data_IF_398349754413
#
_entry.id   IF_398349754413
#
_cell.length_a   1.000
_cell.length_b   1.000
_cell.length_c   1.000
_cell.angle_alpha   90.00
_cell.angle_beta   90.00
_cell.angle_gamma   90.00
#
_symmetry.space_group_name_H-M   'P 1'
#
loop_
_entity.id
_entity.type
_entity.pdbx_description
1 polymer ?
#
# COMPACT_ATOMS: atom_id res chain seq x y z
N UNK A 1 7.08 9.23 28.08
CA UNK A 1 7.86 9.70 27.04
C UNK A 1 7.47 9.60 25.84
N UNK A 2 6.72 10.39 25.16
CA UNK A 2 6.56 10.15 23.49
C UNK A 2 7.57 8.90 22.64
N UNK A 3 6.42 7.83 22.36
CA UNK A 3 7.31 6.52 21.60
C UNK A 3 7.79 7.21 20.33
N UNK A 4 9.15 6.89 19.99
CA UNK A 4 9.89 7.13 18.85
C UNK A 4 9.09 6.42 17.77
N UNK A 5 8.93 7.58 16.63
CA UNK A 5 7.98 6.80 15.83
C UNK A 5 9.13 5.67 14.72
N UNK A 6 8.29 4.48 14.53
CA UNK A 6 8.74 3.37 14.00
C UNK A 6 8.49 2.92 12.96
N UNK A 7 8.89 2.17 11.71
CA UNK A 7 8.11 1.63 11.15
C UNK A 7 8.67 0.13 10.40
N UNK A 8 8.28 -1.12 10.20
CA UNK A 8 8.66 -2.52 9.90
C UNK A 8 8.02 -2.52 8.79
N UNK A 9 8.91 -3.47 8.01
CA UNK A 9 8.38 -4.35 6.42
C UNK A 9 8.41 -5.24 6.71
N UNK A 10 6.72 -5.45 5.93
CA UNK A 10 7.04 -7.57 6.14
C UNK A 10 6.78 -7.89 4.71
N UNK A 11 7.29 -6.79 3.54
CA UNK A 11 7.36 -7.49 2.32
C UNK A 11 6.18 -7.13 0.95
N UNK A 12 6.13 -6.82 0.30
CA UNK A 12 5.09 -6.08 -1.17
C UNK A 12 5.06 -4.65 -0.06
N UNK A 13 4.23 -4.61 -0.02
CA UNK A 13 3.98 -3.30 0.75
C UNK A 13 3.48 -3.31 2.04
N UNK A 14 3.11 -4.37 2.62
CA UNK A 14 2.68 -4.36 4.33
C UNK A 14 3.69 -4.09 4.79
N UNK A 15 3.55 -2.61 5.75
CA UNK A 15 4.28 -2.50 6.60
C UNK A 15 3.21 -2.20 7.90
N UNK A 16 3.77 -1.84 9.14
CA UNK A 16 3.51 -1.73 10.75
C UNK A 16 4.36 -0.16 10.86
N UNK A 17 3.23 0.87 11.15
CA UNK A 17 3.65 1.83 11.37
C UNK A 17 2.97 2.08 13.29
N UNK A 18 4.45 2.77 13.77
CA UNK A 18 3.71 3.12 15.25
C UNK A 18 4.48 4.80 15.26
N UNK A 19 2.96 5.49 15.22
CA UNK A 19 3.28 6.54 15.66
C UNK A 19 2.35 7.78 16.19
N UNK A 20 2.53 8.39 17.35
CA UNK A 20 1.62 8.88 17.97
C UNK A 20 0.74 7.95 18.86
N UNK A 21 1.54 7.32 19.16
CA UNK A 21 0.31 5.77 20.28
C UNK A 21 -0.51 5.20 19.62
N UNK A 22 -0.46 5.50 18.06
CA UNK A 22 -1.50 4.53 17.05
C UNK A 22 -0.28 3.41 16.45
N UNK A 23 -0.84 2.06 16.84
CA UNK A 23 -0.61 1.08 15.53
C UNK A 23 -1.38 1.07 14.57
N UNK A 24 -0.39 1.32 13.06
CA UNK A 24 -1.32 1.43 11.71
C UNK A 24 -0.57 0.25 11.05
N UNK A 25 -1.37 -0.12 10.23
CA UNK A 25 -1.27 -1.50 8.97
C UNK A 25 -1.33 -0.79 7.82
N UNK A 26 -0.45 -0.59 7.17
CA UNK A 26 -0.53 -0.09 5.56
C UNK A 26 -0.52 -1.42 4.59
N UNK A 27 -1.23 -1.79 3.87
CA UNK A 27 -1.66 -3.05 3.50
C UNK A 27 -1.31 -4.32 4.50
N UNK A 28 -2.01 -5.36 4.21
CA UNK A 28 -1.96 -6.44 4.65
C UNK A 28 -1.44 -8.09 4.95
N UNK A 29 -0.59 -8.01 3.68
CA UNK A 29 -0.27 -9.25 3.09
C UNK A 29 1.02 -10.15 3.91
N UNK A 30 0.47 -10.63 4.96
CA UNK A 30 1.39 -11.28 6.12
C UNK A 30 1.02 -12.97 6.08
N UNK A 31 -0.08 -13.11 5.42
CA UNK A 31 -0.53 -14.67 5.65
C UNK A 31 -0.13 -15.12 3.79
N UNK A 32 1.04 -15.34 3.82
CA UNK A 32 1.47 -15.33 2.18
C UNK A 32 1.53 -16.59 1.14
N UNK A 33 1.37 -17.14 0.17
CA UNK A 33 2.10 -18.18 -0.99
C UNK A 33 3.17 -19.02 0.06
N UNK A 34 3.24 -20.29 -0.19
CA UNK A 34 3.76 -20.99 0.03
C UNK A 34 5.02 -21.01 -0.04
N UNK A 35 6.67 -21.01 0.28
CA UNK A 35 7.80 -20.38 -0.05
C UNK A 35 8.47 -19.18 0.22
N UNK A 36 7.42 -18.09 0.68
CA UNK A 36 7.61 -16.77 0.95
C UNK A 36 7.91 -16.78 2.86
N UNK A 37 8.91 -16.01 2.69
CA UNK A 37 9.22 -15.95 4.60
C UNK A 37 8.37 -15.26 5.22
N UNK A 38 7.64 -15.76 6.34
CA UNK A 38 6.94 -14.45 7.08
C UNK A 38 7.44 -14.15 7.99
N UNK A 39 7.20 -12.89 8.55
CA UNK A 39 8.18 -12.34 9.56
C UNK A 39 7.39 -11.86 10.64
N UNK A 40 6.24 -12.24 10.57
CA UNK A 40 5.27 -11.48 11.56
C UNK A 40 3.69 -12.52 10.84
N UNK A 41 3.02 -13.48 11.91
CA UNK A 41 1.71 -14.35 11.48
C UNK A 41 0.75 -13.19 12.32
N UNK A 42 -0.44 -13.64 11.22
CA UNK A 42 -1.48 -12.63 11.61
C UNK A 42 -1.60 -13.02 13.29
N UNK A 43 -1.84 -13.88 13.89
CA UNK A 43 -2.46 -13.95 15.36
C UNK A 43 -1.43 -13.37 16.69
N UNK A 44 -0.42 -13.10 15.70
CA UNK A 44 0.60 -12.34 16.92
C UNK A 44 0.14 -10.78 16.41
N UNK A 45 -0.58 -10.70 15.92
CA UNK A 45 -1.06 -9.27 15.85
C UNK A 45 -1.96 -8.87 16.85
N UNK A 46 -1.67 -8.41 18.16
CA UNK A 46 -2.67 -8.58 19.67
C UNK A 46 -3.44 -6.82 19.67
N UNK A 47 -2.66 -5.80 18.60
CA UNK A 47 -2.70 -4.11 19.24
C UNK A 47 -2.81 -3.71 17.91
N UNK A 48 -4.27 -3.43 17.03
CA UNK A 48 -3.83 -2.35 15.81
C UNK A 48 -5.24 -1.29 16.04
N UNK A 49 -4.98 -0.71 16.05
CA UNK A 49 -5.89 0.65 15.60
C UNK A 49 -6.03 0.83 14.21
N UNK A 50 -5.32 0.74 13.09
CA UNK A 50 -6.08 1.34 11.95
C UNK A 50 -5.60 0.63 10.61
N UNK A 51 -6.47 0.43 10.09
CA UNK A 51 -5.25 -0.72 8.31
C UNK A 51 -5.88 0.47 7.25
N UNK A 52 -4.76 0.79 6.56
CA UNK A 52 -4.92 1.76 5.55
C UNK A 52 -4.69 0.87 4.43
N UNK A 53 -5.98 0.40 3.44
CA UNK A 53 -5.75 -0.57 2.22
C UNK A 53 -5.27 0.19 0.79
N UNK A 54 -3.99 0.24 0.25
CA UNK A 54 -3.54 0.80 -1.42
C UNK A 54 -4.63 0.62 -2.31
N UNK A 55 -4.93 -0.63 -2.28
CA UNK A 55 -5.93 -1.19 -3.43
C UNK A 55 -6.32 -2.55 -2.94
N UNK A 56 -7.38 -3.11 -3.72
CA UNK A 56 -8.10 -4.79 -3.61
C UNK A 56 -7.06 -5.59 -4.19
N UNK A 57 -6.07 -5.32 -4.48
CA UNK A 57 -5.43 -6.52 -5.12
C UNK A 57 -4.43 -7.52 -4.18
N UNK A 58 -4.29 -9.31 -3.98
CA UNK A 58 -3.91 -9.93 -3.60
C UNK A 58 -2.95 -10.47 -2.60
N UNK A 59 -2.05 -9.01 -3.33
CA UNK A 59 -0.89 -8.73 -2.10
C UNK A 59 -0.83 -7.55 -1.15
N UNK A 60 -2.09 -7.03 -1.50
CA UNK A 60 -2.99 -5.62 -0.45
C UNK A 60 -3.83 -5.99 0.77
N UNK A 61 -4.63 -6.52 0.21
CA UNK A 61 -5.80 -6.76 1.13
C UNK A 61 -5.97 -7.97 2.23
N UNK A 62 -5.63 -9.22 1.42
CA UNK A 62 -5.97 -10.46 2.47
C UNK A 62 -5.09 -10.24 3.32
N UNK A 63 -5.48 -10.60 4.38
CA UNK A 63 -5.31 -10.64 6.06
C UNK A 63 -6.57 -9.51 6.87
N UNK A 64 -6.69 -8.74 6.12
CA UNK A 64 -7.39 -7.44 6.33
C UNK A 64 -8.82 -7.74 7.52
N UNK A 65 -9.34 -8.36 6.80
CA UNK A 65 -10.87 -9.05 7.58
C UNK A 65 -10.66 -9.30 8.62
N UNK A 66 -9.34 -11.01 8.80
CA UNK A 66 -9.11 -11.50 10.32
C UNK A 66 -8.99 -10.13 11.37
N UNK A 67 -7.79 -9.45 10.57
CA UNK A 67 -7.21 -8.55 11.77
C UNK A 67 -8.06 -7.18 11.96
N UNK A 68 -8.99 -7.02 11.52
CA UNK A 68 -9.77 -5.68 11.77
C UNK A 68 -11.00 -6.20 12.88
N UNK A 69 -11.60 -7.92 12.37
CA UNK A 69 -12.28 -8.62 13.03
C UNK A 69 -11.97 -9.33 14.14
N UNK A 70 -10.24 -9.49 14.62
CA UNK A 70 -9.82 -9.72 16.32
C UNK A 70 -9.26 -8.12 16.81
N UNK A 71 -9.04 -7.78 16.39
CA UNK A 71 -8.49 -6.09 17.18
C UNK A 71 -9.50 -5.16 17.07
N UNK A 72 -10.62 -4.92 16.50
CA UNK A 72 -11.66 -4.01 16.24
C UNK A 72 -10.62 -2.49 15.42
N UNK A 73 -9.84 -2.87 14.88
CA UNK A 73 -8.72 -1.43 14.08
C UNK A 73 -10.05 -1.47 12.99
N UNK A 74 -9.65 0.05 13.12
CA UNK A 74 -10.82 0.43 11.64
C UNK A 74 -10.20 0.70 10.18
N UNK A 75 -10.50 0.26 9.07
CA UNK A 75 -10.00 -0.04 8.07
C UNK A 75 -10.24 1.06 7.11
N UNK A 76 -9.54 1.86 6.57
CA UNK A 76 -9.63 2.73 5.59
C UNK A 76 -9.16 2.70 4.14
N UNK A 77 -10.49 2.63 3.19
CA UNK A 77 -10.09 2.07 2.05
C UNK A 77 -11.03 2.16 0.99
N UNK A 78 -10.54 2.15 -0.61
CA UNK A 78 -11.12 2.34 -1.56
C UNK A 78 -12.17 1.69 -1.73
N UNK A 79 -13.89 1.60 -2.34
CA UNK A 79 -15.09 1.35 -2.10
C UNK A 79 -14.88 -0.12 -2.88
N UNK A 80 -13.63 -0.92 -3.37
CA UNK A 80 -13.72 -2.49 -3.97
C UNK A 80 -13.02 -3.07 -2.69
N UNK A 81 -11.95 -2.62 -2.06
CA UNK A 81 -11.74 -3.18 -0.47
C UNK A 81 -12.80 -3.25 -0.09
N UNK A 82 -13.90 -2.12 0.56
CA UNK A 82 -14.52 -2.10 1.47
C UNK A 82 -15.63 -3.03 0.99
N UNK A 83 -16.17 -3.04 -0.18
CA UNK A 83 -17.20 -4.31 -0.38
C UNK A 83 -16.32 -5.85 0.11
N UNK A 84 -15.04 -5.85 -0.29
CA UNK A 84 -14.61 -7.44 -0.31
C UNK A 84 -14.81 -7.59 0.98
N UNK A 85 -14.31 -6.46 2.28
CA UNK A 85 -13.79 -6.73 4.10
C UNK A 85 -15.62 -6.91 4.48
N UNK A 86 -16.51 -5.83 3.78
CA UNK A 86 -18.02 -6.31 4.45
C UNK A 86 -18.71 -7.32 3.94
N UNK A 87 -18.38 -8.19 2.35
CA UNK A 87 -18.71 -9.55 2.30
C UNK A 87 -17.81 -10.35 3.31
N UNK A 88 -17.06 -10.17 4.04
CA UNK A 88 -15.73 -11.03 4.79
C UNK A 88 -16.47 -11.00 6.09
N UNK A 89 -17.63 -9.76 6.41
CA UNK A 89 -18.42 -10.00 7.35
C UNK A 89 -17.63 -9.11 8.68
N UNK A 90 -16.64 -7.99 8.15
CA UNK A 90 -16.62 -6.77 8.83
C UNK A 90 -17.20 -5.84 8.93
N UNK A 91 -17.70 -5.84 10.21
CA UNK A 91 -18.83 -4.29 10.57
C UNK A 91 -18.27 -3.30 10.15
N UNK A 92 -19.68 -2.78 9.60
CA UNK A 92 -19.74 -1.54 8.57
C UNK A 92 -19.25 0.01 9.69
N UNK A 93 -19.60 -0.33 10.88
CA UNK A 93 -18.31 0.63 11.47
C UNK A 93 -17.26 0.85 11.81
N UNK A 94 -16.47 -0.18 11.48
CA UNK A 94 -15.01 -0.61 11.66
C UNK A 94 -14.45 0.11 9.81
N UNK A 95 -15.11 0.28 8.69
CA UNK A 95 -15.04 0.73 7.54
C UNK A 95 -15.53 2.28 7.08
N UNK A 96 -14.41 2.57 6.41
CA UNK A 96 -14.46 4.25 6.33
C UNK A 96 -14.04 3.89 4.77
N UNK A 97 -14.80 4.06 3.58
CA UNK A 97 -14.69 4.09 2.15
C UNK A 97 -14.52 5.72 1.67
N UNK A 98 -13.07 5.59 0.88
CA UNK A 98 -12.60 6.48 0.68
C UNK A 98 -12.38 6.47 -1.07
N UNK A 99 -11.98 7.89 -1.92
CA UNK A 99 -11.94 7.66 -2.84
C UNK A 99 -10.72 8.51 -3.53
N UNK A 100 -9.88 9.72 -2.43
CA UNK A 100 -8.77 10.19 -2.34
C UNK A 100 -9.68 11.77 -2.41
N UNK A 101 -9.20 12.67 -1.47
CA UNK A 101 -9.52 13.75 -1.25
C UNK A 101 -10.19 13.92 0.45
N UNK A 102 -10.62 12.78 0.66
CA UNK A 102 -10.48 12.92 2.60
C UNK A 102 -9.31 12.90 3.58
N UNK A 103 -10.00 13.86 4.78
CA UNK A 103 -9.36 14.24 5.85
C UNK A 103 -9.26 13.18 6.81
N UNK A 104 -8.91 12.07 7.18
CA UNK A 104 -9.60 11.10 8.47
C UNK A 104 -8.77 11.03 9.42
N UNK A 105 -9.45 11.99 10.60
CA UNK A 105 -8.99 12.58 12.38
C UNK A 105 -8.85 11.04 12.28
N UNK A 106 -7.86 10.07 13.86
CA UNK A 106 -7.29 9.36 13.94
C UNK A 106 -7.15 9.68 15.10
N UNK A 107 -7.81 8.48 16.20
CA UNK A 107 -8.16 8.80 17.45
C UNK A 107 -7.52 7.18 18.07
N UNK A 108 -7.11 7.41 19.22
CA UNK A 108 -6.91 6.35 20.02
C UNK A 108 -8.38 5.48 20.43
N UNK A 109 -8.06 3.79 20.96
CA UNK A 109 -9.22 3.38 21.32
C UNK A 109 -9.81 4.12 22.61
N UNK A 110 -9.29 4.25 23.32
CA UNK A 110 -9.40 5.22 24.52
C UNK A 110 -10.17 6.45 24.27
N UNK A 111 -9.93 7.36 23.20
CA UNK A 111 -11.26 8.06 22.77
C UNK A 111 -12.59 7.76 22.26
N UNK A 112 -12.03 6.66 21.26
CA UNK A 112 -13.18 6.05 20.70
C UNK A 112 -14.38 5.80 21.62
N UNK A 113 -13.65 5.01 22.42
CA UNK A 113 -14.67 4.51 23.50
C UNK A 113 -15.63 5.14 24.41
N UNK A 114 -14.81 6.34 25.00
CA UNK A 114 -15.65 7.38 25.39
C UNK A 114 -16.58 8.41 25.50
N UNK A 115 -15.99 8.61 23.50
CA UNK A 115 -17.28 9.54 23.20
C UNK A 115 -18.36 8.50 22.60
N UNK A 116 -18.29 6.72 22.66
CA UNK A 116 -19.42 6.09 22.70
C UNK A 116 -20.07 5.83 23.71
N UNK A 117 -19.27 6.04 24.97
CA UNK A 117 -20.44 6.08 26.14
C UNK A 117 -20.94 7.48 26.25
N UNK A 118 -20.47 8.57 25.49
CA UNK A 118 -20.87 10.05 25.75
C UNK A 118 -19.88 10.44 26.99
N UNK A 119 -18.70 10.37 27.38
CA UNK A 119 -18.16 11.00 28.51
C UNK A 119 -17.16 11.98 27.70
N UNK A 120 -17.12 12.11 25.81
CA UNK A 120 -16.38 13.25 25.58
C UNK A 120 -17.41 14.01 24.07
N UNK A 121 -16.77 14.97 24.04
CA UNK A 121 -17.53 15.91 23.23
C UNK A 121 -17.62 14.81 21.59
N UNK A 122 -18.81 14.88 20.88
CA UNK A 122 -18.81 14.57 19.92
C UNK A 122 -19.11 15.18 18.81
N UNK A 123 -18.40 14.83 17.30
CA UNK A 123 -18.57 15.23 16.15
C UNK A 123 -20.28 15.68 15.61
N UNK A 124 -20.70 16.51 14.96
CA UNK A 124 -22.02 16.43 14.84
C UNK A 124 -22.02 15.00 13.50
N UNK A 125 -23.24 14.23 13.47
CA UNK A 125 -23.23 12.93 12.94
C UNK A 125 -24.79 13.07 12.20
N UNK A 126 -24.87 12.03 11.17
CA UNK A 126 -26.29 11.80 11.25
C UNK A 126 -26.86 11.40 11.83
N UNK A 127 -28.66 10.85 12.28
CA UNK A 127 -28.88 10.21 13.41
C UNK A 127 -28.46 8.94 13.45
N UNK A 128 -28.26 8.40 12.37
CA UNK A 128 -27.59 6.64 12.36
C UNK A 128 -26.58 6.29 12.57
N UNK A 129 -25.53 7.70 12.42
CA UNK A 129 -24.17 7.42 12.05
C UNK A 129 -23.63 7.03 13.92
N UNK A 130 -22.96 6.04 14.09
CA UNK A 130 -21.40 5.83 14.91
C UNK A 130 -20.99 7.15 15.56
N UNK A 131 -21.08 7.32 17.08
CA UNK A 131 -20.71 8.29 17.86
C UNK A 131 -19.30 8.61 17.54
N UNK A 132 -19.02 9.17 16.91
CA UNK A 132 -17.39 9.78 16.92
C UNK A 132 -16.85 10.95 17.74
N UNK A 133 -15.91 11.20 18.34
CA UNK A 133 -14.93 11.75 19.22
C UNK A 133 -15.31 12.92 18.16
N UNK A 134 -15.14 14.92 18.96
CA UNK A 134 -15.12 15.77 18.19
C UNK A 134 -13.49 15.59 17.97
N UNK A 135 -12.88 16.22 16.90
CA UNK A 135 -11.80 16.45 16.25
C UNK A 135 -10.82 16.91 16.80
N UNK A 136 -11.27 17.81 18.05
CA UNK A 136 -9.86 18.12 19.08
C UNK A 136 -9.20 17.21 19.53
N UNK A 137 -10.32 16.25 20.03
CA UNK A 137 -9.52 14.61 20.77
C UNK A 137 -8.24 13.93 19.03
N UNK A 138 -8.33 14.40 18.24
CA UNK A 138 -7.87 14.13 17.20
C UNK A 138 -5.95 13.56 17.42
N UNK A 139 -5.44 12.43 17.61
CA UNK A 139 -3.99 12.10 17.74
C UNK A 139 -3.24 12.14 16.73
N UNK A 140 -3.89 11.94 15.58
CA UNK A 140 -3.20 12.45 13.86
C UNK A 140 -4.31 12.69 13.34
N UNK A 141 -3.95 13.01 12.03
CA UNK A 141 -4.80 12.70 10.69
C UNK A 141 -4.49 11.78 9.67
N UNK A 142 -4.90 11.29 8.61
CA UNK A 142 -4.69 10.62 7.51
C UNK A 142 -5.11 11.43 5.85
N UNK A 143 -4.25 11.82 5.29
CA UNK A 143 -5.02 12.26 4.48
C UNK A 143 -4.62 11.61 2.90
N UNK A 144 -5.72 11.42 2.71
CA UNK A 144 -5.93 10.47 1.61
C UNK A 144 -6.01 11.03 0.14
N UNK A 145 -5.31 10.54 -0.76
CA UNK A 145 -5.17 10.73 -2.22
C UNK A 145 -5.23 9.76 -3.14
N UNK A 146 -5.85 10.47 -4.54
CA UNK A 146 -5.34 8.93 -5.54
C UNK A 146 -4.11 9.00 -6.12
N UNK A 147 -3.90 8.00 -6.37
CA UNK A 147 -2.83 7.64 -6.95
C UNK A 147 -2.50 6.57 -7.92
N UNK A 148 -1.77 5.89 -8.70
CA UNK A 148 -1.68 5.04 -10.03
C UNK A 148 -0.63 3.89 -9.33
N UNK A 149 -1.45 2.99 -10.44
CA UNK A 149 -0.36 1.16 -9.97
C UNK A 149 0.32 1.48 -10.45
N UNK A 150 1.22 0.80 -10.74
CA UNK A 150 2.64 0.33 -11.63
C UNK A 150 2.36 -0.03 -12.60
N UNK A 151 2.59 0.24 -14.16
CA UNK A 151 2.55 -0.39 -15.09
C UNK A 151 3.40 -1.88 -15.13
N UNK A 152 2.98 -2.86 -15.75
CA UNK A 152 4.14 -4.19 -16.28
C UNK A 152 4.22 -4.49 -17.75
N UNK A 153 4.75 -3.99 -17.74
CA UNK A 153 5.71 -4.26 -19.54
C UNK A 153 5.70 -5.66 -19.85
N UNK A 154 4.03 -6.11 -19.75
CA UNK A 154 4.28 -7.91 -20.01
C UNK A 154 3.10 -7.86 -20.40
N UNK A 155 2.48 -8.77 -20.92
CA UNK A 155 1.07 -9.51 -21.53
C UNK A 155 0.36 -10.45 -20.66
N UNK A 156 1.33 -11.29 -20.54
CA UNK A 156 1.60 -12.61 -19.38
C UNK A 156 2.92 -13.20 -18.78
N UNK A 157 2.57 -13.49 -17.56
CA UNK A 157 3.39 -13.52 -16.34
C UNK A 157 4.35 -14.45 -17.24
N UNK A 158 4.58 -15.02 -18.39
CA UNK A 158 6.06 -15.44 -19.32
C UNK A 158 6.76 -14.86 -19.52
N UNK A 159 6.22 -13.36 -19.96
CA UNK A 159 6.96 -12.38 -20.78
C UNK A 159 7.67 -11.59 -19.61
N UNK A 160 7.42 -11.59 -17.78
CA UNK A 160 7.82 -11.16 -17.14
C UNK A 160 9.09 -11.13 -16.95
N UNK A 161 10.29 -9.89 -17.05
CA UNK A 161 11.66 -10.13 -16.73
C UNK A 161 11.71 -11.01 -15.32
N UNK A 162 12.73 -11.70 -15.31
CA UNK A 162 13.03 -12.22 -14.07
C UNK A 162 13.70 -11.22 -12.87
N UNK A 163 14.18 -10.01 -13.23
CA UNK A 163 14.36 -9.15 -12.29
C UNK A 163 13.92 -8.32 -13.12
N UNK A 164 13.34 -6.84 -12.30
CA UNK A 164 13.30 -5.61 -12.59
C UNK A 164 14.34 -4.58 -12.29
N UNK A 165 15.11 -4.08 -12.85
CA UNK A 165 16.10 -3.41 -13.05
C UNK A 165 15.36 -1.96 -13.13
N UNK A 166 15.86 -0.84 -12.04
CA UNK A 166 15.23 0.44 -11.57
C UNK A 166 16.06 1.36 -12.84
N UNK A 167 17.20 0.49 -13.29
CA UNK A 167 17.95 1.49 -13.98
C UNK A 167 17.54 1.54 -15.91
N UNK A 168 16.75 0.36 -15.57
CA UNK A 168 16.07 0.01 -17.02
C UNK A 168 15.21 0.99 -17.95
N UNK A 169 15.37 1.45 -18.82
CA UNK A 169 14.28 2.64 -19.44
C UNK A 169 13.85 2.03 -20.78
N UNK A 170 12.31 2.34 -20.28
CA UNK A 170 11.38 1.68 -21.18
C UNK A 170 11.04 3.17 -22.25
N UNK A 171 11.01 2.57 -23.11
CA UNK A 171 11.64 4.13 -24.52
C UNK A 171 10.69 3.57 -25.14
N UNK A 172 9.93 4.44 -26.85
CA UNK A 172 9.27 4.59 -27.87
C UNK A 172 7.70 4.25 -27.65
N UNK A 173 7.22 3.54 -28.66
CA UNK A 173 5.49 3.67 -28.81
C UNK A 173 5.32 3.49 -27.74
N UNK A 174 4.20 3.93 -27.72
CA UNK A 174 2.93 3.69 -26.77
C UNK A 174 1.86 3.88 -27.02
N UNK A 175 0.65 3.11 -27.01
CA UNK A 175 -0.59 3.52 -27.49
C UNK A 175 -1.46 4.70 -26.38
N UNK A 176 -2.61 5.02 -27.31
CA UNK A 176 -3.04 5.71 -26.32
C UNK A 176 -3.71 5.41 -25.69
N UNK A 177 -4.14 4.42 -25.33
CA UNK A 177 -4.75 3.15 -24.72
C UNK A 177 -4.27 2.38 -23.80
N UNK A 178 -2.80 2.13 -23.67
CA UNK A 178 -1.85 1.78 -22.54
C UNK A 178 -2.00 2.35 -21.16
N UNK A 179 -2.26 1.80 -20.33
CA UNK A 179 -3.03 2.16 -18.84
C UNK A 179 -3.80 1.06 -17.90
N UNK A 180 -3.72 1.50 -16.89
CA UNK A 180 -4.13 0.35 -15.89
C UNK A 180 -4.96 -0.23 -15.53
N UNK A 181 -5.70 -0.58 -17.50
CA UNK A 181 -6.60 -1.21 -17.08
C UNK A 181 -5.97 -2.74 -18.11
N UNK A 182 -4.63 -2.59 -18.50
CA UNK A 182 -3.79 -3.66 -18.73
C UNK A 182 -3.64 -4.51 -17.41
N UNK A 183 -3.75 -3.90 -16.37
CA UNK A 183 -3.27 -4.42 -15.09
C UNK A 183 -4.43 -5.39 -14.67
N UNK A 184 -5.73 -4.74 -14.77
CA UNK A 184 -6.79 -5.22 -14.45
C UNK A 184 -6.93 -6.63 -15.24
N UNK A 185 -6.54 -6.45 -16.74
CA UNK A 185 -6.84 -7.40 -17.24
C UNK A 185 -5.93 -8.88 -17.14
N UNK A 186 -4.71 -8.44 -16.89
CA UNK A 186 -3.59 -9.24 -16.27
C UNK A 186 -4.12 -9.85 -15.21
N UNK A 187 -4.55 -8.86 -14.24
CA UNK A 187 -5.17 -9.98 -12.68
C UNK A 187 -6.19 -10.84 -13.06
N UNK A 188 -7.20 -10.43 -13.75
CA UNK A 188 -8.71 -11.39 -14.10
C UNK A 188 -8.32 -12.09 -14.96
N UNK A 189 -7.47 -12.27 -15.98
CA UNK A 189 -7.65 -12.84 -16.87
C UNK A 189 -6.06 -13.99 -17.38
N UNK A 190 -5.62 -13.18 -16.40
CA UNK A 190 -4.00 -13.92 -16.19
C UNK A 190 -3.63 -14.76 -14.65
N UNK A 191 -3.46 -13.92 -14.20
CA UNK A 191 -2.90 -14.29 -13.07
C UNK A 191 -3.73 -14.97 -12.04
N UNK A 192 -5.25 -14.87 -11.76
CA UNK A 192 -5.82 -15.20 -10.97
C UNK A 192 -6.57 -16.97 -12.28
N UNK A 193 -6.35 -16.61 -12.98
CA UNK A 193 -6.88 -17.98 -13.90
C UNK A 193 -5.40 -18.50 -14.35
N UNK A 194 -4.36 -18.89 -13.84
CA UNK A 194 -3.49 -19.38 -14.18
C UNK A 194 -3.54 -20.88 -14.47
N UNK A 195 -4.42 -21.65 -13.09
CA UNK A 195 -4.98 -22.70 -13.23
C UNK A 195 -5.56 -23.22 -14.69
N UNK A 196 -6.40 -22.16 -15.59
CA UNK A 196 -7.19 -22.25 -16.26
C UNK A 196 -6.71 -23.11 -17.43
N UNK A 197 -5.11 -21.97 -17.65
CA UNK A 197 -4.39 -22.56 -18.98
C UNK A 197 -2.98 -22.66 -19.00
N UNK A 198 -2.28 -22.80 -17.48
CA UNK A 198 -1.09 -23.65 -17.18
C UNK A 198 -1.41 -24.90 -16.35
N UNK A 199 -0.97 -26.00 -17.38
CA UNK A 199 -0.80 -27.24 -16.49
C UNK A 199 -0.13 -27.35 -14.98
N UNK A 200 -1.04 -28.00 -13.85
CA UNK A 200 0.05 -28.19 -12.61
C UNK A 200 1.59 -28.60 -13.22
N UNK A 201 1.57 -29.54 -13.69
CA UNK A 201 2.70 -30.70 -14.27
C UNK A 201 4.07 -29.51 -14.75
N UNK A 202 3.20 -28.09 -15.60
CA UNK A 202 4.19 -27.54 -16.41
C UNK A 202 4.40 -26.23 -15.03
N UNK A 203 4.02 -26.22 -13.99
CA UNK A 203 4.10 -24.54 -13.35
C UNK A 203 5.67 -25.30 -12.35
N UNK A 204 6.15 -24.30 -12.42
CA UNK A 204 7.45 -24.10 -11.18
C UNK A 204 6.63 -24.17 -9.74
N UNK A 205 7.35 -24.73 -9.02
CA UNK A 205 6.84 -24.73 -7.47
C UNK A 205 6.59 -23.21 -7.38
N UNK A 206 7.12 -22.45 -7.15
CA UNK A 206 6.71 -21.10 -6.92
C UNK A 206 5.03 -20.69 -7.35
N UNK A 207 5.31 -20.55 -8.65
CA UNK A 207 4.01 -20.58 -9.28
C UNK A 207 2.77 -21.26 -9.20
N UNK A 208 2.85 -22.25 -9.18
CA UNK A 208 2.26 -23.52 -8.59
C UNK A 208 1.51 -22.88 -6.74
N UNK A 209 2.33 -22.65 -5.86
CA UNK A 209 2.38 -22.10 -4.58
C UNK A 209 1.27 -21.01 -4.64
N UNK A 210 2.06 -20.07 -5.75
CA UNK A 210 1.03 -18.84 -6.06
C UNK A 210 -0.41 -18.95 -6.59
N UNK A 211 -0.54 -19.78 -7.37
CA UNK A 211 -1.60 -20.54 -7.99
C UNK A 211 -2.71 -20.88 -7.07
N UNK A 212 -2.20 -21.81 -6.65
CA UNK A 212 -2.61 -22.17 -4.90
C UNK A 212 -3.55 -20.97 -3.93
N UNK A 213 -2.79 -20.00 -3.81
CA UNK A 213 -2.89 -18.91 -2.81
C UNK A 213 -4.25 -18.52 -3.59
N UNK A 214 -3.90 -17.71 -4.77
CA UNK A 214 -5.18 -16.50 -5.72
C UNK A 214 -6.18 -17.12 -5.63
N UNK A 215 -6.12 -18.84 -5.78
CA UNK A 215 -7.60 -19.67 -5.85
C UNK A 215 -8.32 -19.73 -4.53
N UNK A 216 -8.01 -19.85 -3.28
CA UNK A 216 -8.60 -19.94 -2.19
C UNK A 216 -8.77 -18.71 -2.04
N UNK A 217 -10.04 -18.03 -2.06
CA UNK A 217 -11.16 -17.07 -2.50
C UNK A 217 -11.63 -17.08 -0.79
N UNK A 218 -12.14 -18.24 -0.31
CA UNK A 218 -12.82 -17.83 1.49
C UNK A 218 -11.75 -17.85 2.23
N UNK A 219 -10.70 -17.89 2.07
CA UNK A 219 -9.40 -17.76 3.04
C UNK A 219 -9.09 -15.89 2.52
N UNK A 220 -8.49 -16.21 1.16
CA UNK A 220 -7.83 -14.37 1.22
C UNK A 220 -9.07 -13.82 -0.07
N UNK A 221 -9.32 -12.68 1.31
CA UNK A 221 -10.00 -11.71 0.09
C UNK A 221 -9.35 -10.54 -0.07
N UNK A 222 -9.73 -10.43 -1.07
CA UNK A 222 -9.43 -10.32 -2.58
C UNK A 222 -10.23 -9.60 -3.95
N UNK A 223 -9.65 -8.64 -4.81
CA UNK A 223 -10.29 -8.57 -6.27
C UNK A 223 -9.11 -8.56 -7.25
N UNK A 224 -9.67 -8.36 -8.56
CA UNK A 224 -9.25 -8.47 -9.58
C UNK A 224 -8.35 -7.21 -10.02
N UNK A 225 -10.20 -6.73 -9.47
CA UNK A 225 -10.27 -4.63 -10.19
C UNK A 225 -9.54 -4.26 -8.93
N UNK A 226 -8.59 -3.39 -8.83
CA UNK A 226 -7.78 -2.35 -7.89
C UNK A 226 -8.89 -1.87 -7.24
N UNK A 227 -10.28 -1.27 -7.73
CA UNK A 227 -10.78 0.01 -7.43
C UNK A 227 -10.35 1.14 -6.87
N UNK A 228 -9.25 1.56 -8.40
CA UNK A 228 -8.25 2.87 -7.76
C UNK A 228 -7.47 2.13 -6.88
N UNK A 229 -5.86 2.73 -6.87
CA UNK A 229 -5.16 2.91 -5.85
C UNK A 229 -5.10 4.39 -5.43
N UNK A 230 -4.84 3.92 -4.23
CA UNK A 230 -5.12 4.96 -2.90
C UNK A 230 -3.44 5.37 -2.09
N UNK A 231 -2.96 6.49 -2.18
CA UNK A 231 -1.99 7.34 -1.07
C UNK A 231 -2.11 7.26 -0.06
N UNK A 232 -1.46 7.34 0.66
CA UNK A 232 -2.20 7.51 2.35
C UNK A 232 -0.88 8.62 3.05
N UNK A 233 -0.77 10.04 3.28
CA UNK A 233 -0.16 10.60 4.18
C UNK A 233 -0.90 10.66 5.21
N UNK A 234 -0.13 10.44 6.26
CA UNK A 234 -0.56 10.65 8.24
C UNK A 234 0.15 11.91 8.15
N UNK A 235 -0.46 12.46 9.00
CA UNK A 235 -0.20 14.13 9.18
C UNK A 235 -0.66 14.27 11.07
N UNK A 236 0.32 14.57 11.54
CA UNK A 236 0.76 14.92 13.18
C UNK A 236 1.68 15.96 13.39
N UNK A 237 1.27 17.41 14.14
CA UNK A 237 2.47 18.26 14.82
C UNK A 237 3.29 19.18 13.27
N UNK A 238 2.47 19.18 12.02
CA UNK A 238 3.20 19.62 10.96
C UNK A 238 4.09 19.08 10.03
N UNK A 239 4.31 17.55 10.25
CA UNK A 239 4.76 16.33 10.03
C UNK A 239 4.19 15.57 8.82
N UNK A 240 4.79 15.37 8.02
CA UNK A 240 3.95 13.95 7.21
C UNK A 240 4.59 12.59 6.76
N UNK A 241 4.04 11.18 7.28
CA UNK A 241 4.36 10.53 6.52
C UNK A 241 3.78 9.75 4.89
N UNK A 242 4.37 9.59 4.02
CA UNK A 242 3.57 9.03 2.96
C UNK A 242 3.72 7.80 2.56
N UNK A 243 2.67 6.74 2.21
CA UNK A 243 2.60 5.72 1.58
C UNK A 243 2.42 6.03 0.60
N UNK A 244 3.35 5.42 -0.99
CA UNK A 244 2.48 5.37 -2.13
C UNK A 244 3.14 3.96 -2.72
N UNK A 245 2.67 2.81 -2.66
CA UNK A 245 3.16 1.62 -2.89
C UNK A 245 3.02 1.20 -3.92
N UNK A 246 2.84 1.73 -5.13
CA UNK A 246 3.50 1.47 -6.23
C UNK A 246 4.65 2.88 -7.10
N UNK A 247 5.09 2.75 -8.33
CA UNK A 247 5.44 3.01 -9.06
C UNK A 247 4.31 3.79 -9.73
N UNK A 248 3.71 4.69 -9.19
CA UNK A 248 2.60 5.21 -9.98
C UNK A 248 2.02 6.40 -9.31
N UNK A 249 1.69 8.02 -9.81
CA UNK A 249 1.38 8.86 -9.30
C UNK A 249 0.96 9.99 -10.11
N UNK A 250 -0.44 10.54 -9.96
CA UNK A 250 -0.81 12.23 -10.47
C UNK A 250 0.21 12.65 -10.49
N UNK A 251 0.61 13.89 -11.55
CA UNK A 251 1.43 14.83 -11.21
C UNK A 251 1.78 16.18 -10.45
N UNK A 252 0.03 16.62 -10.75
CA UNK A 252 -0.61 17.67 -9.66
C UNK A 252 -1.30 17.18 -8.73
N UNK A 253 -1.39 15.92 -8.39
CA UNK A 253 -1.60 15.67 -6.64
C UNK A 253 -0.24 15.15 -6.18
N UNK A 254 0.82 14.83 -6.78
CA UNK A 254 2.20 14.75 -5.62
C UNK A 254 2.59 15.80 -5.77
N UNK A 255 2.28 17.38 -6.17
CA UNK A 255 3.23 18.86 -5.75
C UNK A 255 2.13 19.46 -5.51
N UNK A 256 0.60 19.12 -5.23
CA UNK A 256 -0.87 19.86 -4.59
C UNK A 256 -0.59 19.39 -3.09
N UNK A 257 0.12 17.76 -3.01
CA UNK A 257 -0.32 17.47 -1.75
C UNK A 257 0.45 18.26 -0.39
N UNK A 258 -0.25 18.43 0.20
CA UNK A 258 -0.16 19.27 1.58
C UNK A 258 -0.67 18.81 2.78
N UNK A 259 -0.14 18.70 4.20
CA UNK A 259 1.36 19.34 4.29
C UNK A 259 2.02 17.96 3.29
N UNK A 260 3.57 18.80 2.91
CA UNK A 260 4.63 17.73 2.21
C UNK A 260 4.93 16.77 3.23
N UNK A 261 5.18 15.70 2.84
CA UNK A 261 5.90 14.37 3.64
C UNK A 261 7.13 14.41 3.93
N UNK A 262 7.70 14.46 5.03
CA UNK A 262 8.39 14.28 5.74
C UNK A 262 9.47 12.84 5.23
N UNK A 263 8.80 11.93 5.64
CA UNK A 263 9.47 10.82 5.24
C UNK A 263 8.72 9.87 4.41
N UNK A 264 8.92 9.45 3.40
CA UNK A 264 8.22 8.63 2.24
C UNK A 264 8.13 7.18 2.44
N UNK A 265 7.56 6.16 2.06
CA UNK A 265 7.65 5.06 1.61
C UNK A 265 6.90 4.92 -0.38
N UNK A 266 7.72 4.40 -1.13
CA UNK A 266 7.66 4.67 -2.65
C UNK A 266 7.88 3.29 -2.81
N UNK A 267 7.00 2.45 -3.85
CA UNK A 267 7.44 1.65 -4.46
C UNK A 267 8.09 1.99 -5.73
N UNK A 268 9.17 0.60 -6.06
CA UNK A 268 10.04 0.56 -6.81
C UNK A 268 9.83 -0.33 -7.78
N UNK A 269 8.67 -0.98 -8.05
CA UNK A 269 8.79 -2.00 -8.80
C UNK A 269 7.96 -1.97 -10.24
N UNK A 270 8.26 -2.48 -11.10
CA UNK A 270 7.53 -2.36 -12.45
C UNK A 270 7.74 -0.75 -13.29
N UNK A 271 7.07 -0.87 -14.30
CA UNK A 271 6.95 0.45 -15.45
C UNK A 271 6.42 1.66 -14.90
N UNK A 272 7.14 2.48 -14.48
CA UNK A 272 6.74 3.84 -13.71
C UNK A 272 5.12 4.51 -15.02
N UNK A 273 4.07 4.67 -14.03
CA UNK A 273 2.90 5.13 -14.59
C UNK A 273 2.48 6.95 -13.80
N UNK A 274 3.05 7.84 -15.12
CA UNK A 274 2.33 9.03 -15.05
C UNK A 274 1.24 9.48 -15.63
N UNK A 275 0.29 10.06 -14.78
CA UNK A 275 -0.84 10.38 -15.41
C UNK A 275 -2.22 9.94 -15.86
N UNK A 276 -1.51 8.29 -15.60
CA UNK A 276 -2.30 7.26 -16.42
C UNK A 276 -1.80 6.60 -17.71
N UNK A 277 -0.43 7.43 -17.61
CA UNK A 277 0.23 6.46 -19.00
C UNK A 277 1.57 5.61 -18.58
N UNK A 278 1.83 5.14 -19.55
CA UNK A 278 3.47 4.43 -19.51
C UNK A 278 4.78 5.36 -19.45
N UNK A 279 5.37 5.78 -18.28
CA UNK A 279 6.74 6.69 -18.61
C UNK A 279 8.32 6.54 -18.97
N UNK A 280 8.21 7.50 -19.65
CA UNK A 280 8.96 7.27 -20.62
C UNK A 280 10.74 7.79 -20.31
N UNK A 281 11.08 6.48 -19.92
CA UNK A 281 12.61 6.76 -18.68
C UNK A 281 12.40 5.76 -18.12
N UNK A 282 13.26 5.58 -16.75
CA UNK A 282 13.58 4.66 -16.05
C UNK A 282 13.06 4.10 -14.57
N UNK A 283 12.38 3.37 -13.90
CA UNK A 283 12.28 3.90 -12.65
C UNK A 283 12.90 5.02 -11.78
N UNK A 284 14.16 4.91 -11.82
CA UNK A 284 15.28 5.11 -11.02
C UNK A 284 15.17 7.32 -11.14
N UNK A 285 14.86 7.47 -12.56
CA UNK A 285 14.40 8.68 -12.75
C UNK A 285 13.28 9.58 -12.46
N UNK A 286 11.87 8.17 -12.64
CA UNK A 286 10.69 8.35 -12.22
C UNK A 286 10.47 8.99 -11.11
N UNK A 287 11.60 8.49 -9.68
CA UNK A 287 11.34 8.24 -8.36
C UNK A 287 12.11 9.57 -8.14
N UNK A 288 12.92 10.01 -8.84
CA UNK A 288 13.94 11.22 -8.70
C UNK A 288 12.78 12.33 -8.70
N UNK A 289 11.99 12.30 -9.63
CA UNK A 289 10.67 13.33 -10.22
C UNK A 289 9.71 13.50 -8.82
N UNK A 290 8.91 12.31 -8.46
CA UNK A 290 8.38 12.07 -7.17
C UNK A 290 9.07 13.05 -6.18
N UNK A 291 10.17 12.77 -6.08
CA UNK A 291 10.66 13.08 -4.72
C UNK A 291 10.81 14.44 -4.40
N UNK A 292 11.09 15.07 -5.73
CA UNK A 292 11.18 16.51 -6.15
C UNK A 292 9.28 16.99 -5.66
N UNK A 293 8.43 16.32 -6.53
CA UNK A 293 7.42 17.16 -6.24
C UNK A 293 6.96 16.60 -4.77
N UNK A 294 7.25 16.21 -3.71
CA UNK A 294 6.96 15.90 -2.85
C UNK A 294 7.93 16.77 -2.16
N UNK A 295 8.65 17.81 -2.32
CA UNK A 295 9.45 18.87 -1.84
C UNK A 295 10.38 17.82 -0.91
N UNK A 296 11.26 16.88 -1.60
CA UNK A 296 12.44 16.69 -1.26
C UNK A 296 12.45 15.67 0.02
N UNK A 297 11.23 14.15 0.59
CA UNK A 297 11.47 13.75 2.02
C UNK A 297 12.43 13.95 1.91
N UNK A 298 12.91 13.38 3.45
CA UNK A 298 14.48 13.74 3.95
C UNK A 298 15.11 11.95 3.99
N UNK A 299 14.10 11.16 3.84
CA UNK A 299 14.06 9.76 4.16
C UNK A 299 12.98 8.84 2.88
N UNK A 300 13.33 8.18 2.24
CA UNK A 300 12.78 7.41 1.01
C UNK A 300 13.06 6.01 1.64
N UNK A 301 11.78 5.15 1.65
CA UNK A 301 12.23 3.75 1.89
C UNK A 301 11.60 3.19 0.80
N UNK A 302 11.91 1.59 0.30
CA UNK A 302 11.66 1.26 -0.79
C UNK A 302 10.25 0.09 -0.43
N UNK A 303 9.62 0.22 -1.26
CA UNK A 303 8.72 -1.25 -1.12
C UNK A 303 8.15 -1.61 -2.35
N UNK A 304 7.82 -3.42 -2.48
CA UNK A 304 8.14 -4.13 -4.17
C UNK A 304 9.32 -4.27 -4.39
N UNK A 305 10.92 -4.26 -2.91
CA UNK A 305 11.89 -4.96 -3.05
C UNK A 305 12.29 -5.96 -3.12
N UNK A 306 11.64 -6.65 -2.42
CA UNK A 306 11.85 -7.91 -1.70
C UNK A 306 11.64 -9.22 -2.63
N UNK A 307 12.02 -9.87 -2.40
CA UNK A 307 12.40 -11.21 -2.84
C UNK A 307 10.80 -11.66 -3.08
N UNK A 308 10.42 -12.57 -4.49
CA UNK A 308 9.55 -12.83 -4.91
C UNK A 308 9.32 -14.57 -5.28
N UNK A 309 8.23 -15.40 -5.21
CA UNK A 309 8.41 -16.75 -6.22
C UNK A 309 7.62 -17.04 -7.07
N UNK A 310 7.56 -16.12 -7.73
CA UNK A 310 7.34 -15.60 -9.07
C UNK A 310 7.87 -14.82 -9.66
N UNK A 311 7.99 -14.74 -11.18
CA UNK A 311 8.75 -13.20 -11.71
C UNK A 311 7.70 -12.13 -11.88
N UNK A 312 7.98 -10.97 -11.12
CA UNK A 312 9.49 -11.01 -11.31
C UNK A 312 9.99 -10.93 -9.78
N UNK A 313 11.04 -12.30 -9.77
CA UNK A 313 12.06 -12.78 -8.59
C UNK A 313 12.56 -11.13 -7.79
N UNK A 314 12.88 -10.38 -8.08
CA UNK A 314 13.43 -8.95 -7.19
C UNK A 314 13.78 -7.89 -7.95
N UNK A 315 13.51 -7.07 -7.77
CA UNK A 315 14.06 -5.55 -8.19
C UNK A 315 15.46 -5.22 -7.35
N UNK A 316 16.15 -4.79 -8.19
CA UNK A 316 17.37 -4.11 -8.33
C UNK A 316 17.32 -3.04 -8.51
N UNK A 317 17.40 -2.39 -6.70
CA UNK A 317 17.10 -1.12 -6.54
C UNK A 317 18.84 -0.09 -6.51
N UNK A 318 19.57 -0.59 -7.20
CA UNK A 318 21.08 -0.18 -7.04
C UNK A 318 20.69 1.88 -7.46
N UNK A 319 20.09 1.47 -8.93
CA UNK A 319 19.84 3.04 -9.35
C UNK A 319 19.32 3.84 -8.91
N UNK A 320 17.83 3.15 -8.73
CA UNK A 320 16.86 3.97 -7.97
C UNK A 320 17.83 4.69 -6.40
N UNK A 321 18.33 4.00 -5.76
CA UNK A 321 19.15 4.73 -4.86
C UNK A 321 20.20 5.88 -4.93
N UNK A 322 20.96 5.46 -5.75
CA UNK A 322 22.23 6.49 -6.00
C UNK A 322 21.94 7.49 -6.93
N UNK A 323 20.30 7.56 -7.49
CA UNK A 323 19.97 8.46 -8.81
C UNK A 323 19.32 9.75 -7.14
N UNK A 324 18.55 8.98 -6.52
CA UNK A 324 17.54 9.80 -5.61
C UNK A 324 18.74 10.27 -4.54
N UNK A 325 20.17 9.74 -4.13
CA UNK A 325 21.26 10.43 -2.88
C UNK A 325 21.81 11.27 -3.85
N UNK A 326 22.06 11.47 -5.15
CA UNK A 326 22.41 12.25 -5.94
C UNK A 326 22.00 13.62 -6.34
N UNK A 327 20.74 13.29 -6.45
CA UNK A 327 19.57 14.41 -7.18
C UNK A 327 18.70 14.67 -6.58
N UNK A 328 19.07 14.23 -5.17
CA UNK A 328 17.61 15.27 -3.85
C UNK A 328 18.48 15.23 -2.94
N UNK A 329 17.79 15.76 -1.75
CA UNK A 329 18.39 15.45 -0.67
C UNK A 329 18.30 14.17 0.57
N UNK A 330 17.28 13.55 -0.08
CA UNK A 330 16.88 12.38 0.53
C UNK A 330 17.52 11.47 0.65
N UNK A 331 17.89 10.24 1.67
CA UNK A 331 18.44 9.46 2.36
C UNK A 331 17.37 8.21 1.23
N UNK A 332 18.23 7.21 0.76
CA UNK A 332 17.02 6.26 -0.03
C UNK A 332 17.40 4.88 0.92
N UNK A 333 16.66 4.15 1.28
CA UNK A 333 16.73 3.02 2.00
C UNK A 333 16.39 1.95 1.11
N UNK A 334 16.98 0.93 0.92
CA UNK A 334 16.47 -0.36 0.29
C UNK A 334 15.89 -1.43 1.82
N UNK A 335 14.63 -1.17 1.98
CA UNK A 335 14.04 -1.92 3.02
C UNK A 335 14.18 -3.29 3.29
N UNK A 336 14.29 -4.13 4.53
CA UNK A 336 14.28 -5.37 5.03
C UNK A 336 13.42 -5.83 5.76
N UNK A 337 13.16 -6.74 5.07
CA UNK A 337 12.04 -7.62 6.28
C UNK A 337 12.57 -7.86 7.17
N UNK A 338 11.21 -8.10 7.83
CA UNK A 338 11.42 -7.74 9.60
C UNK A 338 12.10 -6.81 10.16
N UNK A 339 12.79 -5.87 9.59
CA UNK A 339 13.43 -4.85 10.19
C UNK A 339 12.72 -3.67 10.82
N UNK A 340 13.26 -3.18 11.73
CA UNK A 340 12.42 -1.68 12.37
C UNK A 340 13.28 -1.03 12.46
N UNK A 341 12.68 0.04 11.87
CA UNK A 341 13.16 1.27 11.60
C UNK A 341 13.13 2.53 12.32
N UNK A 342 13.86 3.43 12.90
CA UNK A 342 13.55 4.75 13.15
C UNK A 342 13.10 5.60 12.73
N UNK A 343 12.25 6.47 12.47
CA UNK A 343 11.33 7.37 11.60
C UNK A 343 11.92 9.21 12.09
N UNK A 344 12.84 9.74 11.08
CA UNK A 344 12.94 10.91 11.65
C UNK A 344 12.05 12.06 11.08
N UNK A 345 11.15 12.32 12.76
CA UNK A 345 9.76 13.35 12.27
C UNK A 345 10.00 14.05 13.04
#
# INVERSE_FOLDING_TARGET
>A
MATEATLEFYGTTTFRLKWKGLTIFHDTWLDKPAGLKRYLELEDVTELDYIVISHAHFDHLPGSDQLALRTGATVIANGEAIKCLRDAGVPDAQLIPVSGGERVPLFSKEILRKAAQGLTDRAPAPPTAPPMPHVKYATAAVHVWPSLHSLIPAITPHDLPEEFDTAERYTGEVTPYDCSLDITKLMQFGLFKMKEFLPEESMAPGTRAFADYVQDRQKHVMSHFDGGQLMYNFVADGKGILFNSHLGVYQGIAQCLTPKPTVAILGVGGRANLDGRPFQGSAAEFLVRQAKWLDEPTSIYFCLNDENIIKPYRVDVTAAKDMLEQETAARAIDTQLGKVYGLDI
#
